data_IF_477756568906
#
_entry.id   IF_477756568906
#
_cell.length_a   1.000
_cell.length_b   1.000
_cell.length_c   1.000
_cell.angle_alpha   90.00
_cell.angle_beta   90.00
_cell.angle_gamma   90.00
#
_symmetry.space_group_name_H-M   'P 1'
#
loop_
_entity.id
_entity.type
_entity.pdbx_description
1 polymer ?
#
# COMPACT_ATOMS: atom_id res chain seq x y z
N UNK A 1 -1.59 -17.27 39.90
CA UNK A 1 -0.91 -15.88 39.77
C UNK A 1 -0.76 -14.41 40.49
N UNK A 2 0.68 -14.62 40.62
CA UNK A 2 1.24 -13.35 41.93
C UNK A 2 0.87 -12.42 41.23
N UNK A 3 0.00 -11.17 41.50
CA UNK A 3 -0.65 -9.86 41.34
C UNK A 3 0.50 -8.98 41.89
N UNK A 4 1.77 -8.32 41.25
CA UNK A 4 2.61 -7.73 41.62
C UNK A 4 1.92 -6.73 42.05
N UNK A 5 1.50 -6.09 43.23
CA UNK A 5 0.60 -4.85 43.17
C UNK A 5 2.03 -3.64 43.09
N UNK A 6 1.55 -2.69 42.48
CA UNK A 6 1.99 -1.17 41.73
C UNK A 6 3.02 -0.67 42.92
N UNK A 7 4.43 -0.55 42.64
CA UNK A 7 4.43 0.65 43.80
C UNK A 7 4.88 1.43 43.36
N UNK A 8 4.47 2.54 44.59
CA UNK A 8 4.69 3.90 44.05
C UNK A 8 5.61 4.96 44.60
N UNK A 9 6.14 5.89 44.33
CA UNK A 9 6.57 6.44 45.42
C UNK A 9 7.22 7.83 44.58
N UNK A 10 6.81 9.09 45.87
CA UNK A 10 7.13 10.28 45.13
C UNK A 10 8.53 10.71 45.65
N UNK A 11 8.77 11.88 45.22
CA UNK A 11 9.86 12.87 46.03
C UNK A 11 9.77 14.27 45.65
N UNK A 12 10.50 14.73 46.69
CA UNK A 12 10.51 16.33 46.75
C UNK A 12 12.13 16.91 46.63
N UNK A 13 11.72 17.70 46.22
CA UNK A 13 13.21 19.03 46.01
C UNK A 13 13.28 20.02 47.18
N UNK A 14 13.11 19.19 48.46
CA UNK A 14 13.05 19.65 49.80
C UNK A 14 14.35 19.48 50.38
N UNK A 15 15.54 18.77 50.42
CA UNK A 15 16.60 18.34 51.18
C UNK A 15 18.05 18.77 50.44
N UNK A 16 18.15 20.06 50.67
CA UNK A 16 17.85 21.16 50.69
C UNK A 16 17.12 21.37 49.63
N UNK A 17 15.80 22.94 49.82
CA UNK A 17 15.33 23.86 48.69
C UNK A 17 16.47 24.59 48.12
N UNK A 18 16.33 24.72 46.68
CA UNK A 18 17.06 25.55 45.78
C UNK A 18 17.23 27.01 47.09
N UNK A 19 18.39 27.51 46.55
CA UNK A 19 18.05 28.90 46.99
C UNK A 19 19.70 29.40 46.48
N UNK A 20 19.30 31.34 45.89
CA UNK A 20 20.17 32.15 45.30
C UNK A 20 20.71 31.48 44.12
N UNK A 21 19.70 31.73 42.95
CA UNK A 21 19.97 30.79 41.62
C UNK A 21 20.03 29.26 41.57
N UNK A 22 20.19 28.74 42.72
CA UNK A 22 20.23 26.96 42.65
C UNK A 22 19.33 26.24 41.63
N UNK A 23 19.45 25.50 41.39
CA UNK A 23 18.75 24.82 40.49
C UNK A 23 17.97 23.71 40.90
N UNK A 24 16.77 23.28 40.61
CA UNK A 24 16.19 22.10 41.12
C UNK A 24 16.20 20.82 40.81
N UNK A 25 15.93 19.73 41.38
CA UNK A 25 16.73 18.53 41.39
C UNK A 25 16.19 18.39 39.64
N UNK A 26 16.62 17.55 38.82
CA UNK A 26 16.45 16.77 37.49
C UNK A 26 16.03 15.19 37.74
N UNK A 27 15.13 15.10 37.01
CA UNK A 27 14.63 13.50 37.04
C UNK A 27 13.38 13.37 37.16
N UNK A 28 12.77 12.52 37.03
CA UNK A 28 11.26 12.17 37.29
C UNK A 28 10.89 12.24 38.95
N UNK A 29 10.08 13.08 39.16
CA UNK A 29 9.44 13.17 41.12
C UNK A 29 8.71 11.85 41.40
N UNK A 30 8.27 11.37 40.38
CA UNK A 30 7.64 9.98 40.71
C UNK A 30 7.95 8.41 40.15
N UNK A 31 8.25 7.19 40.67
CA UNK A 31 8.98 6.56 40.53
C UNK A 31 7.82 5.30 40.90
N UNK A 32 7.16 4.51 39.46
CA UNK A 32 6.71 3.49 39.80
C UNK A 32 7.49 2.44 39.67
N UNK A 33 7.30 1.28 40.66
CA UNK A 33 7.92 -0.19 40.55
C UNK A 33 7.21 -1.28 40.85
N UNK A 34 8.00 -2.49 40.18
CA UNK A 34 7.02 -3.88 40.30
C UNK A 34 5.25 -3.76 39.12
N UNK A 35 5.22 -3.38 38.53
CA UNK A 35 4.18 -3.51 37.61
C UNK A 35 4.86 -2.76 36.33
N UNK A 36 5.78 -2.94 35.68
CA UNK A 36 6.14 -3.08 34.38
C UNK A 36 5.38 -4.02 33.44
N UNK A 37 4.60 -4.06 32.53
CA UNK A 37 4.28 -5.19 31.76
C UNK A 37 5.08 -4.58 30.35
N UNK A 38 5.32 -5.68 29.47
CA UNK A 38 5.61 -5.90 28.37
C UNK A 38 4.71 -5.88 27.50
N UNK A 39 5.56 -5.27 26.54
CA UNK A 39 4.24 -5.47 25.33
C UNK A 39 4.05 -6.76 24.52
N UNK A 40 2.93 -7.07 24.15
CA UNK A 40 2.51 -8.11 22.87
C UNK A 40 2.25 -7.78 21.81
N UNK A 41 2.36 -8.80 20.97
CA UNK A 41 2.12 -8.87 19.29
C UNK A 41 0.37 -9.32 19.48
N UNK A 42 -0.64 -8.49 19.22
CA UNK A 42 -1.54 -9.11 18.56
C UNK A 42 -0.94 -10.23 17.70
N UNK A 43 -2.04 -11.35 17.17
CA UNK A 43 -2.41 -11.67 15.88
C UNK A 43 -2.39 -10.92 15.03
N UNK A 44 -1.60 -11.80 13.27
CA UNK A 44 -1.82 -10.64 12.35
C UNK A 44 -3.41 -10.74 11.99
N UNK A 45 -3.11 -9.47 11.45
CA UNK A 45 -4.73 -9.62 10.54
C UNK A 45 -4.69 -10.84 9.38
N UNK A 46 -5.98 -10.96 8.77
CA UNK A 46 -6.18 -11.41 7.86
C UNK A 46 -5.50 -10.92 6.22
N UNK A 47 -4.50 -11.36 5.46
CA UNK A 47 -4.47 -10.89 4.36
C UNK A 47 -5.05 -9.65 3.80
N UNK A 48 -4.40 -8.67 3.18
CA UNK A 48 -5.55 -7.18 2.31
C UNK A 48 -5.58 -8.02 1.10
N UNK A 49 -6.90 -7.68 0.79
CA UNK A 49 -6.93 -7.48 -1.00
C UNK A 49 -5.33 -7.63 -1.77
N UNK A 50 -5.51 -8.26 -2.60
CA UNK A 50 -4.02 -8.13 -3.67
C UNK A 50 -4.07 -6.46 -4.21
N UNK A 51 -3.09 -5.51 -4.83
CA UNK A 51 -3.42 -4.36 -5.25
C UNK A 51 -3.31 -4.66 -6.54
N UNK A 52 -3.34 -5.82 -7.20
CA UNK A 52 -3.49 -5.94 -8.53
C UNK A 52 -4.57 -7.01 -8.53
N UNK A 53 -5.61 -6.60 -9.49
CA UNK A 53 -6.35 -7.71 -9.83
C UNK A 53 -5.65 -8.72 -11.01
N UNK A 54 -4.47 -8.07 -11.69
CA UNK A 54 -4.20 -9.19 -12.54
C UNK A 54 -2.33 -9.03 -12.45
N UNK A 55 -1.98 -9.52 -13.30
CA UNK A 55 -0.06 -9.23 -13.20
C UNK A 55 0.33 -9.54 -11.66
N UNK A 56 1.82 -9.03 -11.53
CA UNK A 56 1.85 -9.43 -10.28
C UNK A 56 1.53 -8.59 -9.22
N UNK A 57 1.28 -8.92 -8.09
CA UNK A 57 0.48 -7.15 -7.06
C UNK A 57 0.88 -7.84 -6.01
N UNK A 58 0.74 -6.98 -4.53
CA UNK A 58 1.73 -7.31 -3.52
C UNK A 58 -0.05 -7.27 -2.41
N UNK A 59 -0.24 -7.89 -1.38
CA UNK A 59 -0.58 -7.63 -0.44
C UNK A 59 -0.32 -8.06 0.58
N UNK A 60 -1.00 -7.07 2.05
CA UNK A 60 -0.67 -6.47 3.46
C UNK A 60 -0.98 -7.11 4.49
N UNK A 61 -0.44 -7.39 5.46
CA UNK A 61 -1.16 -7.76 6.63
C UNK A 61 -0.26 -7.12 8.25
N UNK A 62 -1.30 -7.47 9.02
CA UNK A 62 -0.71 -5.84 9.84
C UNK A 62 -1.08 -6.65 11.51
N UNK A 63 -0.19 -6.35 12.52
CA UNK A 63 -0.72 -6.48 14.07
C UNK A 63 0.07 -5.46 14.47
N UNK A 64 -0.09 -5.14 15.78
CA UNK A 64 -0.20 -4.05 16.74
C UNK A 64 0.07 -4.43 17.93
N UNK A 65 1.09 -3.67 18.50
CA UNK A 65 1.96 -4.01 20.06
C UNK A 65 1.02 -3.69 21.08
N UNK A 66 -0.37 -4.29 21.12
CA UNK A 66 -1.45 -3.89 22.03
C UNK A 66 -1.79 -5.17 22.89
N UNK A 67 -1.23 -5.99 22.23
CA UNK A 67 -2.18 -7.26 23.06
C UNK A 67 -0.38 -8.00 23.97
N UNK A 68 -0.61 -7.27 24.97
CA UNK A 68 -0.86 -6.21 25.65
C UNK A 68 -0.04 -4.98 25.47
N UNK A 69 -0.44 -4.23 25.91
CA UNK A 69 0.05 -2.55 25.86
C UNK A 69 1.50 -2.61 26.66
N UNK A 70 2.34 -2.28 26.15
CA UNK A 70 3.58 -1.99 27.52
C UNK A 70 3.00 -0.86 28.12
N UNK A 71 3.73 -0.99 29.43
CA UNK A 71 3.19 -0.13 30.62
C UNK A 71 4.82 0.26 31.67
N UNK A 72 4.68 1.25 32.05
CA UNK A 72 5.70 1.18 33.46
C UNK A 72 7.00 0.89 32.80
N UNK A 73 7.79 1.31 31.60
CA UNK A 73 8.80 1.40 31.32
C UNK A 73 8.99 -0.23 30.93
N UNK A 74 7.63 -1.39 30.62
CA UNK A 74 7.78 -2.51 29.84
C UNK A 74 8.40 -2.52 28.60
N UNK A 75 8.74 -3.14 28.14
CA UNK A 75 9.73 -3.99 26.93
C UNK A 75 8.76 -2.88 25.65
N UNK A 76 8.75 -2.89 24.63
CA UNK A 76 7.87 -2.62 22.94
C UNK A 76 8.57 -4.30 22.42
N UNK A 77 7.14 -4.49 21.62
CA UNK A 77 7.65 -5.52 20.79
C UNK A 77 8.62 -5.52 19.47
N UNK A 78 9.55 -6.42 19.85
CA UNK A 78 10.46 -6.51 18.48
C UNK A 78 9.85 -7.10 17.18
N UNK A 79 10.22 -6.71 16.17
CA UNK A 79 10.05 -7.06 15.00
C UNK A 79 9.31 -6.14 14.33
N UNK A 80 8.54 -6.52 13.08
CA UNK A 80 7.77 -5.72 11.91
C UNK A 80 6.19 -6.10 12.54
N UNK A 81 5.36 -4.85 12.25
CA UNK A 81 3.94 -4.36 12.71
C UNK A 81 3.43 -5.07 11.64
N UNK A 82 3.66 -4.90 10.27
CA UNK A 82 3.56 -4.77 8.75
C UNK A 82 4.01 -5.92 7.74
N UNK A 83 3.96 -6.98 7.30
CA UNK A 83 4.21 -7.78 6.40
C UNK A 83 3.49 -7.59 5.42
N UNK A 84 4.41 -7.72 3.94
CA UNK A 84 4.00 -7.46 2.57
C UNK A 84 4.39 -9.17 1.35
N UNK A 85 3.80 -9.31 0.94
CA UNK A 85 3.85 -10.38 -0.02
C UNK A 85 3.02 -10.08 -1.15
N UNK A 86 3.65 -10.82 -2.22
CA UNK A 86 3.08 -11.24 -3.67
C UNK A 86 2.32 -11.88 -3.68
N UNK A 87 1.49 -11.56 -4.87
CA UNK A 87 0.36 -12.23 -5.11
C UNK A 87 0.02 -11.86 -6.83
N UNK A 88 -0.59 -12.68 -6.96
CA UNK A 88 -1.30 -12.81 -8.32
C UNK A 88 -0.18 -13.15 -9.36
N UNK A 89 0.83 -13.63 -9.47
CA UNK A 89 2.44 -14.17 -10.22
C UNK A 89 1.70 -14.83 -11.12
N UNK A 90 1.04 -15.53 -11.41
CA UNK A 90 0.57 -16.26 -12.55
C UNK A 90 -0.51 -15.86 -13.17
N UNK A 91 -1.56 -14.80 -12.76
CA UNK A 91 -2.48 -14.40 -13.36
C UNK A 91 -2.28 -12.98 -14.69
N UNK A 92 -2.37 -13.28 -15.32
CA UNK A 92 -1.71 -12.32 -16.25
C UNK A 92 -2.80 -11.60 -17.12
N UNK A 93 -2.39 -10.03 -17.08
CA UNK A 93 -3.13 -8.95 -17.15
C UNK A 93 -4.10 -9.60 -18.86
N UNK A 94 -4.98 -8.99 -18.99
CA UNK A 94 -5.47 -9.11 -20.30
C UNK A 94 -4.75 -7.55 -21.07
N UNK A 95 -4.30 -8.15 -22.58
CA UNK A 95 -3.54 -7.48 -23.40
C UNK A 95 -4.61 -6.18 -23.66
N UNK A 96 -3.55 -4.71 -24.31
CA UNK A 96 -4.57 -3.69 -24.16
C UNK A 96 -5.20 -3.92 -25.80
N UNK A 97 -6.37 -3.72 -25.83
CA UNK A 97 -6.97 -3.90 -27.65
C UNK A 97 -6.92 -2.62 -28.14
N UNK A 98 -6.18 -2.85 -29.10
CA UNK A 98 -5.15 -1.87 -29.89
C UNK A 98 -6.02 -2.20 -31.29
N UNK A 99 -5.92 -0.84 -32.39
CA UNK A 99 -5.81 -0.57 -33.94
C UNK A 99 -4.50 -1.32 -34.20
N UNK A 100 -4.48 -2.28 -35.25
CA UNK A 100 -3.01 -1.92 -36.08
C UNK A 100 -3.04 -1.12 -37.06
N UNK A 101 -1.78 -0.71 -37.02
CA UNK A 101 -1.34 0.85 -38.26
C UNK A 101 -2.64 0.51 -39.63
N UNK A 102 -2.91 1.34 -40.04
CA UNK A 102 -3.53 1.59 -41.57
C UNK A 102 -2.95 1.04 -42.33
N UNK A 103 -3.46 -0.57 -42.91
CA UNK A 103 -3.08 -1.19 -44.09
C UNK A 103 -2.67 0.13 -45.35
N UNK A 104 -2.20 -0.18 -46.31
CA UNK A 104 -1.75 0.50 -47.60
C UNK A 104 -3.56 0.69 -47.91
N UNK A 105 -3.34 1.93 -48.88
CA UNK A 105 -4.81 2.28 -49.76
C UNK A 105 -4.62 1.47 -50.47
N UNK A 106 -5.99 0.80 -50.96
CA UNK A 106 -6.08 -0.37 -52.18
C UNK A 106 -6.41 0.82 -53.19
N UNK A 107 -6.12 -0.15 -54.73
CA UNK A 107 -6.39 0.37 -56.15
C UNK A 107 -7.57 1.15 -56.18
N UNK A 108 -7.76 2.34 -56.96
CA UNK A 108 -9.05 3.33 -56.90
C UNK A 108 -9.93 2.54 -57.69
N UNK A 109 -11.25 2.50 -57.26
CA UNK A 109 -12.11 1.35 -58.05
C UNK A 109 -12.40 2.05 -59.56
N UNK A 110 -11.77 3.09 -60.03
CA UNK A 110 -12.28 3.83 -61.24
C UNK A 110 -10.87 4.32 -61.45
N UNK A 111 -10.31 4.33 -62.48
CA UNK A 111 -9.21 4.95 -63.15
C UNK A 111 -9.87 6.98 -63.98
N UNK A 112 -10.88 6.73 -64.38
CA UNK A 112 -11.64 7.96 -64.54
C UNK A 112 -12.95 8.24 -64.07
N UNK A 113 -13.20 9.53 -63.86
CA UNK A 113 -14.70 10.08 -63.29
C UNK A 113 -15.43 9.52 -61.89
N UNK A 114 -14.34 10.36 -60.91
CA UNK A 114 -14.65 9.92 -59.17
C UNK A 114 -14.57 8.67 -58.74
N UNK A 115 -13.32 7.92 -57.98
CA UNK A 115 -12.91 6.45 -57.96
C UNK A 115 -12.78 6.86 -56.47
N UNK A 116 -13.17 5.63 -55.50
CA UNK A 116 -13.29 5.29 -54.40
C UNK A 116 -12.13 4.31 -53.66
N UNK A 117 -11.02 4.99 -53.27
CA UNK A 117 -10.01 3.98 -52.97
C UNK A 117 -10.15 4.07 -51.11
N UNK A 118 -9.99 2.65 -50.77
CA UNK A 118 -10.51 1.88 -49.22
C UNK A 118 -9.02 1.56 -48.85
N UNK A 119 -9.27 2.03 -47.96
CA UNK A 119 -8.12 1.10 -46.23
C UNK A 119 -8.14 0.30 -45.28
N UNK A 120 -7.86 -0.86 -44.95
CA UNK A 120 -8.10 -1.55 -43.92
C UNK A 120 -7.61 -1.51 -42.28
N UNK A 121 -7.74 -1.56 -41.77
CA UNK A 121 -7.09 -1.97 -39.80
C UNK A 121 -7.53 -3.46 -39.40
N UNK A 122 -6.89 -3.97 -38.85
CA UNK A 122 -7.47 -5.16 -37.78
C UNK A 122 -7.95 -4.72 -36.09
N UNK A 123 -8.24 -5.35 -35.36
CA UNK A 123 -8.36 -4.89 -34.25
C UNK A 123 -7.64 -6.62 -33.30
N UNK A 124 -5.88 -5.89 -32.79
CA UNK A 124 -5.22 -6.75 -31.90
C UNK A 124 -6.01 -7.02 -30.69
N UNK A 125 -5.80 -8.18 -29.62
CA UNK A 125 -6.08 -8.64 -28.42
C UNK A 125 -7.54 -8.60 -28.20
N UNK A 126 -8.46 -8.53 -29.11
CA UNK A 126 -9.42 -8.02 -29.05
C UNK A 126 -10.67 -8.40 -29.96
N UNK A 127 -12.18 -7.98 -29.87
CA UNK A 127 -12.92 -8.08 -30.85
C UNK A 127 -13.97 -7.14 -30.87
N UNK A 128 -13.51 -6.13 -30.16
CA UNK A 128 -13.94 -5.02 -30.24
C UNK A 128 -13.24 -3.75 -29.73
N UNK A 129 -13.05 -2.71 -31.45
CA UNK A 129 -12.41 -2.19 -31.27
C UNK A 129 -13.08 -0.64 -31.69
N UNK A 130 -13.19 0.28 -31.01
CA UNK A 130 -14.01 1.59 -31.24
C UNK A 130 -13.82 2.09 -32.28
N UNK A 131 -14.71 2.35 -33.46
CA UNK A 131 -14.71 2.91 -34.87
C UNK A 131 -14.99 1.76 -35.55
N UNK A 132 -14.69 1.72 -37.26
CA UNK A 132 -14.23 1.50 -38.51
C UNK A 132 -13.13 0.76 -38.30
N UNK A 133 -13.00 -0.49 -38.85
CA UNK A 133 -12.10 -1.54 -39.57
C UNK A 133 -11.89 -0.94 -40.77
N UNK A 134 -12.79 -0.32 -41.37
CA UNK A 134 -12.49 0.06 -42.89
C UNK A 134 -13.01 1.47 -43.09
N UNK A 135 -12.13 2.38 -43.94
CA UNK A 135 -12.55 3.36 -44.74
C UNK A 135 -12.62 3.58 -45.84
N UNK A 136 -13.31 4.66 -46.03
CA UNK A 136 -13.20 4.95 -47.73
C UNK A 136 -12.63 6.74 -48.00
N UNK A 137 -12.40 7.05 -48.99
CA UNK A 137 -11.91 8.42 -49.08
C UNK A 137 -12.10 8.21 -50.79
N UNK A 138 -12.95 9.05 -50.91
CA UNK A 138 -13.42 9.73 -52.61
C UNK A 138 -12.36 10.67 -53.04
N UNK A 139 -11.84 10.54 -54.58
CA UNK A 139 -11.17 11.43 -54.89
C UNK A 139 -12.53 12.13 -56.37
N UNK A 140 -12.36 13.63 -56.21
CA UNK A 140 -13.33 13.96 -57.37
C UNK A 140 -12.48 14.44 -58.45
#
# INVERSE_FOLDING_TARGET
>A
GTFSSCKCRSRSCDGPVARCGGVECKGPTIQVANCSRNGGWTPWSSWGQCSSSCGIGFEVRQRSCNNPSPRHGGRICVGQGREERLCNEKKLCPLPVLWTAWGPWAHCSADCGGGVQSRSRTCENGNTCPGCAMVQACFE
#
